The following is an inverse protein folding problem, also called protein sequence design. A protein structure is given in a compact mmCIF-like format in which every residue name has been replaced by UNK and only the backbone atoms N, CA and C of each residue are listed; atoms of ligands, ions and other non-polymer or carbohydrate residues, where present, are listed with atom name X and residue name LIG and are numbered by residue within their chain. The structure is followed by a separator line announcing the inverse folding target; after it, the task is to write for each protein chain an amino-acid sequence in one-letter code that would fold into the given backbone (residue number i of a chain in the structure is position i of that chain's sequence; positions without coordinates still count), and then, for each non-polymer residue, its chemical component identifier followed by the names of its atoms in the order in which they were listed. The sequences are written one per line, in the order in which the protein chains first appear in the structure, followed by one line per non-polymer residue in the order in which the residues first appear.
data_IF_350892259416
#
_entry.id   IF_350892259416
#
_cell.length_a   1.000
_cell.length_b   1.000
_cell.length_c   1.000
_cell.angle_alpha   90.00
_cell.angle_beta   90.00
_cell.angle_gamma   90.00
#
_symmetry.space_group_name_H-M   'P 1'
#
loop_
_entity.id
_entity.type
_entity.pdbx_description
1 polymer ?
#
# COMPACT_ATOMS: atom_id res chain seq x y z
N UNK A 1 23.80 -42.39 -41.07
CA UNK A 1 22.78 -42.72 -40.20
C UNK A 1 23.08 -41.86 -38.70
N UNK A 2 24.77 -41.55 -38.54
CA UNK A 2 24.72 -41.20 -36.75
C UNK A 2 25.01 -39.24 -36.74
N UNK A 3 24.96 -38.53 -38.33
CA UNK A 3 24.12 -36.69 -37.58
C UNK A 3 22.98 -36.52 -36.97
N UNK A 4 22.19 -37.04 -37.87
CA UNK A 4 20.60 -37.21 -37.59
C UNK A 4 20.44 -37.68 -35.80
N UNK A 5 20.72 -38.47 -35.68
CA UNK A 5 20.79 -39.48 -34.32
C UNK A 5 21.27 -38.01 -33.20
N UNK A 6 22.42 -37.66 -33.10
CA UNK A 6 23.31 -36.36 -32.51
C UNK A 6 22.62 -35.77 -32.45
N UNK A 7 22.48 -34.86 -33.31
CA UNK A 7 21.41 -33.54 -33.51
C UNK A 7 19.44 -33.96 -32.95
N UNK A 8 19.35 -34.97 -32.94
CA UNK A 8 17.78 -35.32 -31.91
C UNK A 8 18.38 -35.50 -30.82
N UNK A 9 19.56 -36.08 -30.75
CA UNK A 9 19.70 -35.91 -28.83
C UNK A 9 20.07 -34.70 -28.37
N UNK A 10 20.75 -34.20 -28.84
CA UNK A 10 21.67 -32.73 -28.68
C UNK A 10 19.98 -31.67 -28.55
N UNK A 11 19.40 -31.68 -29.35
CA UNK A 11 17.91 -31.06 -29.05
C UNK A 11 16.57 -31.59 -27.96
N UNK A 12 16.74 -32.99 -27.36
CA UNK A 12 16.40 -33.38 -26.73
C UNK A 12 16.71 -32.85 -25.77
N UNK A 13 18.28 -33.04 -25.03
CA UNK A 13 18.99 -32.76 -24.00
C UNK A 13 19.04 -31.10 -23.44
N UNK A 14 18.62 -30.65 -24.78
CA UNK A 14 18.62 -28.83 -24.54
C UNK A 14 17.28 -28.66 -24.28
N UNK A 15 16.23 -29.50 -25.06
CA UNK A 15 15.09 -29.16 -24.31
C UNK A 15 14.47 -29.79 -22.69
N UNK A 16 15.18 -30.58 -22.16
CA UNK A 16 15.31 -30.67 -20.85
C UNK A 16 15.81 -30.05 -19.98
N UNK A 17 17.01 -29.39 -20.58
CA UNK A 17 17.55 -28.27 -19.71
C UNK A 17 16.68 -27.32 -19.53
N UNK A 18 16.23 -26.42 -20.76
CA UNK A 18 15.37 -25.77 -20.32
C UNK A 18 13.97 -25.63 -19.81
N UNK A 19 13.87 -26.72 -19.94
CA UNK A 19 12.38 -27.52 -19.07
C UNK A 19 12.77 -27.57 -17.62
N UNK A 20 13.94 -28.22 -17.19
CA UNK A 20 14.32 -28.08 -16.03
C UNK A 20 14.58 -26.69 -15.64
N UNK A 21 15.20 -25.59 -15.91
CA UNK A 21 15.42 -24.02 -15.76
C UNK A 21 14.19 -23.52 -15.67
N UNK A 22 13.36 -23.66 -16.64
CA UNK A 22 11.87 -22.87 -16.56
C UNK A 22 11.09 -23.31 -14.72
N UNK A 23 11.50 -25.10 -14.54
CA UNK A 23 10.56 -25.72 -14.14
C UNK A 23 11.19 -24.69 -11.85
N UNK A 24 12.82 -24.83 -12.20
CA UNK A 24 13.33 -24.21 -11.46
C UNK A 24 13.08 -22.86 -11.06
N UNK A 25 12.71 -21.95 -11.78
CA UNK A 25 12.52 -20.49 -11.71
C UNK A 25 10.63 -20.61 -11.55
N UNK A 26 9.98 -20.54 -11.86
CA UNK A 26 8.54 -21.32 -11.10
C UNK A 26 8.41 -21.72 -10.04
N UNK A 27 9.62 -22.14 -9.72
CA UNK A 27 9.78 -22.83 -8.08
C UNK A 27 10.17 -21.79 -7.24
N UNK A 28 10.80 -21.28 -7.49
CA UNK A 28 12.08 -20.01 -7.02
C UNK A 28 10.91 -19.02 -6.75
N UNK A 29 10.07 -18.56 -7.91
CA UNK A 29 9.38 -17.01 -7.71
C UNK A 29 8.17 -17.52 -7.15
N UNK A 30 7.54 -18.57 -7.43
CA UNK A 30 6.53 -18.78 -6.60
C UNK A 30 6.46 -18.84 -5.02
N UNK A 31 7.66 -19.10 -4.93
CA UNK A 31 8.64 -18.96 -3.57
C UNK A 31 8.39 -17.29 -3.09
N UNK A 32 8.87 -16.67 -3.80
CA UNK A 32 9.32 -15.15 -3.96
C UNK A 32 7.74 -14.64 -3.71
N UNK A 33 6.74 -15.00 -4.27
CA UNK A 33 5.13 -14.08 -4.77
C UNK A 33 4.68 -14.20 -3.15
N UNK A 34 5.20 -15.81 -1.91
CA UNK A 34 4.42 -15.64 -1.08
C UNK A 34 5.58 -15.55 0.24
N UNK A 35 6.48 -14.99 0.06
CA UNK A 35 7.41 -14.59 1.19
C UNK A 35 6.96 -13.58 2.14
N UNK A 36 6.48 -13.83 3.44
CA UNK A 36 6.21 -12.33 4.31
C UNK A 36 7.50 -11.58 4.31
N UNK A 37 6.94 -10.49 4.02
CA UNK A 37 7.85 -9.07 3.75
C UNK A 37 8.85 -9.11 5.16
N UNK A 38 8.56 -9.31 6.04
CA UNK A 38 9.36 -8.99 7.43
C UNK A 38 11.31 -10.11 6.58
N UNK A 39 10.69 -10.71 6.20
CA UNK A 39 12.00 -11.59 5.45
C UNK A 39 12.56 -11.19 4.39
N UNK A 40 12.31 -9.93 3.83
CA UNK A 40 12.95 -9.36 2.79
C UNK A 40 13.96 -7.97 3.09
N UNK A 41 14.75 -7.99 3.12
CA UNK A 41 16.14 -7.01 3.15
C UNK A 41 15.20 -5.99 2.54
N UNK A 42 14.86 -4.84 3.48
CA UNK A 42 14.55 -3.40 2.78
C UNK A 42 15.43 -2.52 2.30
N UNK A 43 15.88 -2.95 0.95
CA UNK A 43 17.53 -1.76 0.79
C UNK A 43 16.73 -0.43 0.09
N UNK A 44 17.18 0.68 0.89
CA UNK A 44 17.34 2.10 0.15
C UNK A 44 17.59 1.98 -1.33
N UNK A 45 16.81 2.39 -2.33
CA UNK A 45 17.77 3.14 -3.50
C UNK A 45 18.07 4.08 -3.39
N UNK A 46 19.39 4.24 -4.28
CA UNK A 46 20.26 5.08 -3.77
C UNK A 46 20.21 6.40 -4.75
N UNK A 47 18.80 6.58 -5.54
CA UNK A 47 18.08 7.61 -6.27
C UNK A 47 17.48 8.43 -5.50
N UNK A 48 16.86 8.05 -3.54
CA UNK A 48 15.77 8.35 -3.06
C UNK A 48 16.92 9.19 -1.60
N UNK A 49 18.18 8.80 -2.05
CA UNK A 49 19.50 9.67 -1.10
C UNK A 49 19.56 11.21 -1.32
N UNK A 50 19.56 12.57 -0.37
CA UNK A 50 19.58 13.99 -0.88
C UNK A 50 20.60 14.04 0.23
N UNK A 51 21.59 15.10 0.00
CA UNK A 51 22.11 15.60 1.10
C UNK A 51 21.08 16.65 1.76
N UNK A 52 21.16 16.79 3.15
CA UNK A 52 20.22 17.91 3.91
C UNK A 52 20.87 18.92 4.45
N UNK A 53 20.49 20.30 4.24
CA UNK A 53 21.01 21.30 5.12
C UNK A 53 19.82 22.36 6.11
N UNK A 54 20.45 22.49 7.20
CA UNK A 54 19.19 23.18 7.98
C UNK A 54 19.37 25.01 7.72
N UNK A 55 18.85 25.66 7.11
CA UNK A 55 18.81 26.65 6.45
C UNK A 55 18.40 27.46 7.91
N UNK A 56 17.58 27.38 9.34
CA UNK A 56 17.14 27.61 10.52
C UNK A 56 16.15 28.17 10.40
N UNK A 57 15.48 28.90 9.44
CA UNK A 57 14.40 29.59 8.79
C UNK A 57 12.90 28.70 8.80
N UNK A 58 12.79 27.49 9.33
CA UNK A 58 11.94 26.85 8.33
C UNK A 58 11.74 25.92 7.47
N UNK A 59 13.22 26.03 6.73
CA UNK A 59 13.29 25.70 5.42
C UNK A 59 14.17 24.66 5.43
N UNK A 60 14.59 23.73 4.65
CA UNK A 60 15.49 22.51 4.27
C UNK A 60 16.12 22.95 3.04
N UNK A 61 17.29 23.12 2.20
CA UNK A 61 17.60 22.66 1.46
C UNK A 61 18.62 21.34 1.12
N UNK A 62 17.87 20.79 0.10
CA UNK A 62 18.23 19.72 -0.48
C UNK A 62 18.97 19.48 -1.45
N UNK A 63 19.81 18.63 -1.89
CA UNK A 63 20.99 18.39 -2.59
C UNK A 63 20.87 16.96 -2.80
N UNK A 64 20.67 16.77 -4.62
CA UNK A 64 20.32 15.08 -5.28
C UNK A 64 19.80 15.36 -6.17
N UNK A 65 19.45 14.09 -7.04
CA UNK A 65 18.62 14.36 -8.33
C UNK A 65 17.20 14.36 -8.36
N UNK A 66 16.77 14.13 -6.60
CA UNK A 66 15.17 14.26 -6.64
C UNK A 66 14.90 15.05 -5.35
N UNK A 67 15.87 16.33 -5.47
CA UNK A 67 15.31 17.29 -4.48
C UNK A 67 14.70 18.17 -4.75
N UNK A 68 14.16 18.42 -6.27
CA UNK A 68 13.30 18.79 -6.90
C UNK A 68 11.89 18.48 -7.28
N UNK A 69 11.69 16.89 -6.68
CA UNK A 69 10.69 16.10 -6.82
C UNK A 69 9.10 16.68 -6.44
N UNK A 70 8.46 16.66 -7.20
CA UNK A 70 6.76 17.31 -7.02
C UNK A 70 6.30 17.08 -5.53
N UNK A 71 5.70 17.93 -4.93
CA UNK A 71 5.02 17.64 -4.11
C UNK A 71 5.32 17.66 -2.53
N UNK A 72 4.58 17.09 -1.59
CA UNK A 72 4.86 16.76 -0.11
C UNK A 72 5.79 15.33 0.28
N UNK A 73 6.71 15.37 1.09
CA UNK A 73 7.81 14.33 0.97
C UNK A 73 8.01 13.97 2.29
N UNK A 74 8.40 12.97 2.78
CA UNK A 74 9.27 12.56 4.11
C UNK A 74 9.91 12.51 4.03
N UNK A 75 11.21 13.36 4.92
CA UNK A 75 12.68 13.10 4.81
C UNK A 75 13.06 12.31 6.30
N UNK A 76 14.09 11.02 6.05
CA UNK A 76 14.35 10.40 6.88
C UNK A 76 16.03 10.50 7.14
N UNK A 77 16.93 11.25 8.33
CA UNK A 77 18.28 10.64 8.76
C UNK A 77 18.02 10.03 10.03
N UNK A 78 19.17 9.88 10.38
CA UNK A 78 19.82 9.00 11.43
C UNK A 78 18.74 9.01 12.85
N UNK A 79 18.56 10.21 13.07
CA UNK A 79 18.04 10.84 14.51
C UNK A 79 16.89 11.75 14.36
N UNK A 80 16.81 11.90 12.63
CA UNK A 80 15.38 12.94 12.42
C UNK A 80 14.63 12.51 11.80
N UNK A 81 13.68 13.25 11.20
CA UNK A 81 12.61 13.24 10.35
C UNK A 81 12.18 14.36 9.93
N UNK A 82 11.70 14.85 8.84
CA UNK A 82 10.82 16.25 8.23
C UNK A 82 9.87 16.00 7.37
N UNK A 83 8.63 16.73 7.58
CA UNK A 83 7.77 16.87 6.47
C UNK A 83 8.23 17.99 5.69
N UNK A 84 8.65 17.91 4.10
CA UNK A 84 8.62 18.74 3.11
C UNK A 84 7.84 19.43 2.42
N UNK A 85 7.45 20.13 2.42
CA UNK A 85 6.58 20.87 1.28
C UNK A 85 7.33 20.75 -0.50
N UNK A 86 6.00 21.30 -1.10
CA UNK A 86 6.95 21.48 -2.49
C UNK A 86 7.99 22.85 -2.62
N UNK A 87 8.46 22.55 -3.56
CA UNK A 87 9.99 22.94 -3.23
C UNK A 87 9.74 24.76 -3.84
N UNK A 88 10.19 25.47 -2.83
CA UNK A 88 10.01 26.69 -3.10
C UNK A 88 11.08 27.58 -3.76
N UNK A 89 12.23 26.90 -4.55
CA UNK A 89 13.51 27.18 -5.39
C UNK A 89 14.05 25.80 -5.52
N UNK A 90 14.70 26.26 -7.06
CA UNK A 90 15.46 25.15 -7.36
C UNK A 90 16.74 25.82 -7.44
N UNK A 91 17.85 25.65 -7.53
CA UNK A 91 19.27 25.88 -7.82
C UNK A 91 20.11 24.54 -8.53
N UNK A 92 20.28 24.01 -9.88
CA UNK A 92 20.91 23.09 -9.93
C UNK A 92 20.59 21.82 -9.71
N UNK A 93 21.51 21.01 -8.84
CA UNK A 93 20.84 19.76 -8.06
C UNK A 93 19.98 19.85 -7.12
N UNK A 94 20.24 21.28 -6.47
CA UNK A 94 19.40 21.41 -5.18
C UNK A 94 18.27 21.87 -5.11
N UNK A 95 17.56 21.95 -4.19
CA UNK A 95 15.88 22.68 -3.94
C UNK A 95 15.66 23.01 -2.43
N UNK A 96 14.85 24.45 -2.59
CA UNK A 96 14.97 24.59 -0.83
C UNK A 96 13.29 24.47 -0.55
N UNK A 97 13.10 23.84 0.59
CA UNK A 97 11.69 23.33 0.60
C UNK A 97 11.38 23.69 1.95
N UNK A 98 10.09 23.94 2.15
CA UNK A 98 9.42 24.28 3.92
C UNK A 98 9.45 22.94 4.48
N UNK A 99 9.27 23.22 5.52
CA UNK A 99 9.39 22.20 6.53
C UNK A 99 7.82 22.46 7.49
N UNK A 100 6.86 21.35 6.99
CA UNK A 100 5.44 21.06 7.62
C UNK A 100 5.55 20.57 9.51
N UNK A 101 6.36 19.79 9.19
CA UNK A 101 6.83 18.89 10.86
C UNK A 101 8.15 18.32 10.77
N UNK A 102 8.70 18.31 11.74
CA UNK A 102 9.94 18.05 12.32
C UNK A 102 9.99 16.97 13.51
N UNK A 103 10.31 16.06 13.55
CA UNK A 103 10.90 15.51 14.88
C UNK A 103 12.45 14.91 14.81
N UNK A 104 12.49 14.38 15.94
CA UNK A 104 13.70 14.43 16.48
C UNK A 104 15.26 15.56 16.15
N UNK A 105 16.71 15.07 15.89
CA UNK A 105 17.78 15.63 15.63
C UNK A 105 17.32 16.64 15.00
N UNK A 106 17.83 18.02 14.66
CA UNK A 106 18.59 18.91 13.40
C UNK A 106 19.20 17.67 12.47
N UNK A 107 19.48 18.06 11.43
CA UNK A 107 20.35 17.53 10.46
C UNK A 107 21.79 17.99 10.52
N UNK A 108 22.90 17.29 10.86
CA UNK A 108 24.18 18.14 10.17
C UNK A 108 24.04 18.32 9.24
N UNK A 109 24.55 19.27 8.73
CA UNK A 109 25.37 19.87 7.51
C UNK A 109 25.85 19.13 6.84
N UNK A 110 24.97 18.81 5.28
CA UNK A 110 25.36 17.63 4.48
C UNK A 110 24.75 15.97 4.75
N UNK A 111 23.91 16.30 5.88
CA UNK A 111 23.60 14.86 6.10
C UNK A 111 22.55 14.05 5.24
N UNK A 112 23.39 12.51 4.91
CA UNK A 112 22.42 12.20 4.39
C UNK A 112 21.09 11.60 4.99
N UNK A 113 20.60 12.04 3.47
CA UNK A 113 18.78 11.45 4.26
C UNK A 113 17.65 10.94 2.70
N UNK A 114 16.74 10.29 3.57
CA UNK A 114 16.07 9.31 2.31
C UNK A 114 14.87 9.75 2.26
N UNK A 115 14.53 10.06 1.13
CA UNK A 115 12.78 10.49 0.60
C UNK A 115 11.57 9.39 1.07
N UNK A 116 10.86 9.73 2.48
CA UNK A 116 9.60 8.85 2.49
C UNK A 116 8.27 9.11 1.76
N UNK A 117 7.98 7.86 0.99
CA UNK A 117 7.04 8.49 0.11
C UNK A 117 5.72 8.57 1.10
N UNK A 118 5.68 7.91 2.20
CA UNK A 118 4.83 8.11 3.47
C UNK A 118 4.55 9.25 4.06
N UNK A 119 5.52 10.09 3.71
CA UNK A 119 4.89 11.65 4.14
C UNK A 119 4.63 11.81 5.70
N UNK A 120 4.63 10.67 6.25
CA UNK A 120 4.20 10.82 7.85
C UNK A 120 5.44 9.97 8.49
N UNK A 121 5.54 10.16 9.79
CA UNK A 121 6.47 10.02 10.71
C UNK A 121 5.65 8.78 11.16
N UNK A 122 6.73 7.83 11.90
CA UNK A 122 6.19 6.65 12.38
C UNK A 122 5.79 6.84 13.65
N UNK A 123 5.84 7.59 14.52
CA UNK A 123 5.32 8.08 16.10
C UNK A 123 3.91 8.64 15.27
N UNK A 124 2.67 8.06 15.84
CA UNK A 124 1.34 8.99 14.91
C UNK A 124 1.14 9.98 16.26
N UNK A 125 1.98 10.21 17.44
CA UNK A 125 1.36 11.40 18.01
C UNK A 125 1.84 12.70 17.68
N UNK A 126 2.56 12.32 16.50
CA UNK A 126 2.77 13.85 16.07
C UNK A 126 1.98 14.38 14.90
N UNK A 127 1.34 13.72 14.58
CA UNK A 127 -0.30 14.57 14.42
C UNK A 127 -1.00 15.48 14.62
N UNK A 128 -0.66 15.32 16.39
CA UNK A 128 -1.40 16.18 17.21
C UNK A 128 -3.05 16.14 17.48
N UNK A 129 -3.04 14.63 17.14
CA UNK A 129 -4.38 14.09 17.47
C UNK A 129 -4.39 13.11 18.70
N UNK A 130 -5.68 12.97 19.95
CA UNK A 130 -5.94 12.09 20.57
C UNK A 130 -5.45 10.94 19.78
N UNK A 131 -4.65 9.81 20.34
CA UNK A 131 -4.63 8.74 19.51
C UNK A 131 -3.73 7.40 21.27
N UNK A 132 -4.36 6.12 21.00
CA UNK A 132 -4.13 5.42 21.74
C UNK A 132 -3.95 4.37 21.43
N UNK A 133 -2.33 3.32 21.92
CA UNK A 133 -2.32 2.05 21.42
C UNK A 133 -3.20 1.51 21.93
N UNK A 134 -3.24 0.06 20.66
CA UNK A 134 -4.81 -0.53 21.26
C UNK A 134 -4.43 -1.72 20.80
N UNK A 135 -4.72 -3.17 21.45
CA UNK A 135 -4.68 -4.49 20.64
C UNK A 135 -6.12 -5.01 20.29
N UNK A 136 -6.20 -5.50 19.12
CA UNK A 136 -7.10 -6.21 18.55
C UNK A 136 -7.17 -7.41 18.38
N UNK A 137 -7.70 -8.50 19.47
CA UNK A 137 -8.12 -9.88 19.36
C UNK A 137 -7.93 -10.56 18.24
N UNK A 138 -6.59 -10.62 16.63
CA UNK A 138 -6.97 -11.42 15.54
C UNK A 138 -7.07 -12.52 15.71
N UNK A 139 -7.60 -13.24 14.82
CA UNK A 139 -7.82 -14.63 14.57
C UNK A 139 -6.81 -16.12 15.14
N UNK A 140 -5.02 -15.34 14.74
CA UNK A 140 -4.28 -16.36 14.64
C UNK A 140 -3.17 -15.42 15.98
N UNK A 141 -3.31 -14.36 16.43
CA UNK A 141 -2.64 -13.57 17.61
C UNK A 141 -2.99 -11.95 17.69
N UNK A 142 -2.25 -11.19 18.26
CA UNK A 142 -2.53 -9.95 18.75
C UNK A 142 -2.20 -8.93 17.41
N UNK A 143 -3.14 -8.34 17.17
CA UNK A 143 -2.92 -7.32 16.38
C UNK A 143 -2.59 -5.74 16.82
N UNK A 144 -1.65 -5.30 16.88
CA UNK A 144 -1.30 -3.69 17.30
C UNK A 144 -1.92 -2.90 16.61
N UNK A 145 -2.99 -1.97 16.98
CA UNK A 145 -3.45 -1.03 16.48
C UNK A 145 -3.61 0.50 17.45
N UNK A 146 -3.91 1.26 16.50
CA UNK A 146 -3.57 2.94 16.87
C UNK A 146 -5.08 3.04 16.28
N UNK A 147 -5.25 4.17 17.76
CA UNK A 147 -7.30 4.02 17.69
C UNK A 147 -6.66 5.97 18.03
N UNK A 148 -7.64 6.64 17.11
CA UNK A 148 -7.90 7.99 16.92
C UNK A 148 -9.05 8.01 17.56
N UNK A 149 -9.80 8.10 18.29
CA UNK A 149 -11.00 8.88 18.20
C UNK A 149 -11.69 10.41 17.87
N UNK A 150 -12.95 10.47 17.28
CA UNK A 150 -13.19 11.42 16.89
C UNK A 150 -13.66 12.51 18.17
N UNK A 151 -13.69 13.52 17.76
CA UNK A 151 -14.23 14.38 18.61
C UNK A 151 -15.81 13.90 18.98
N UNK A 152 -16.03 14.05 20.59
CA UNK A 152 -17.72 13.49 20.61
C UNK A 152 -18.71 14.86 20.49
N UNK A 153 -18.51 15.63 20.35
CA UNK A 153 -19.47 16.43 19.79
C UNK A 153 -19.61 16.59 18.38
N UNK A 154 -18.86 16.03 17.53
CA UNK A 154 -18.85 15.33 16.15
C UNK A 154 -18.80 14.35 15.76
N UNK A 155 -19.01 13.49 16.60
CA UNK A 155 -19.08 11.90 16.59
C UNK A 155 -20.50 11.75 15.68
N UNK A 156 -20.10 10.92 14.41
CA UNK A 156 -21.01 10.46 13.48
C UNK A 156 -21.36 8.88 13.48
N UNK A 157 -20.67 8.26 14.60
CA UNK A 157 -20.95 6.69 14.95
C UNK A 157 -20.64 6.13 14.05
N UNK A 158 -19.30 6.73 12.86
CA UNK A 158 -18.77 6.06 11.68
C UNK A 158 -17.10 6.01 12.29
N UNK A 159 -16.81 4.87 12.01
CA UNK A 159 -15.14 4.37 12.08
C UNK A 159 -14.95 3.67 10.89
N UNK A 160 -13.51 4.60 10.40
CA UNK A 160 -12.74 3.80 9.47
C UNK A 160 -11.84 2.76 9.99
N UNK A 161 -11.63 1.95 9.41
CA UNK A 161 -10.27 0.75 9.65
C UNK A 161 -9.20 0.75 8.40
N UNK A 162 -8.74 1.98 8.75
CA UNK A 162 -6.98 1.57 7.69
C UNK A 162 -6.27 0.31 7.59
N UNK A 163 -6.16 -0.24 6.06
CA UNK A 163 -5.30 -1.20 6.16
C UNK A 163 -4.37 -0.90 5.08
N UNK A 164 -3.04 -0.82 5.22
CA UNK A 164 -1.43 -0.89 5.15
C UNK A 164 -1.45 -1.76 3.89
N UNK A 165 -0.66 -1.17 2.45
CA UNK A 165 -0.48 -2.17 1.51
C UNK A 165 1.07 -3.51 2.11
N UNK A 166 1.69 -4.00 1.16
CA UNK A 166 2.18 -4.98 1.28
C UNK A 166 3.44 -4.39 1.38
N UNK A 167 3.90 -5.11 2.39
CA UNK A 167 5.56 -4.35 3.01
C UNK A 167 5.78 -3.20 3.97
N UNK A 168 4.12 -2.52 3.94
CA UNK A 168 3.88 -0.98 4.76
C UNK A 168 3.97 -1.63 6.20
N UNK A 169 3.90 -0.55 6.83
CA UNK A 169 3.81 -0.59 8.70
C UNK A 169 2.24 0.13 8.83
N UNK A 170 1.63 0.22 9.94
CA UNK A 170 0.79 1.30 10.25
C UNK A 170 0.94 2.57 9.94
N UNK A 171 1.89 3.30 9.63
CA UNK A 171 2.44 4.27 9.52
C UNK A 171 2.17 4.86 7.70
N UNK A 172 1.97 3.81 7.20
CA UNK A 172 2.57 4.21 5.44
C UNK A 172 0.30 4.90 5.79
N UNK A 173 -0.02 4.61 6.49
CA UNK A 173 -2.27 5.06 6.68
C UNK A 173 -2.59 6.39 7.19
N UNK A 174 -1.38 7.17 8.14
CA UNK A 174 -1.60 8.15 9.04
C UNK A 174 -1.72 9.52 8.20
N UNK A 175 -1.89 9.76 6.92
CA UNK A 175 -1.37 10.44 5.87
C UNK A 175 -3.25 11.08 5.51
N UNK A 176 -3.96 9.49 5.99
CA UNK A 176 -5.47 9.88 5.86
C UNK A 176 -6.35 9.84 7.01
N UNK A 177 -5.40 10.16 8.28
CA UNK A 177 -6.05 10.14 9.52
C UNK A 177 -6.58 11.47 9.80
N UNK A 178 -6.18 12.47 10.21
CA UNK A 178 -6.25 13.64 9.78
C UNK A 178 -8.00 14.26 9.21
N UNK A 179 -7.61 14.08 7.70
CA UNK A 179 -8.71 14.26 7.46
C UNK A 179 -10.23 13.58 7.77
N UNK A 180 -9.89 12.44 7.98
CA UNK A 180 -11.21 11.60 8.71
C UNK A 180 -11.60 12.33 10.13
N UNK A 181 -10.31 12.55 11.28
CA UNK A 181 -10.90 12.42 12.56
C UNK A 181 -11.36 14.12 12.20
N UNK A 182 -11.18 14.90 11.62
CA UNK A 182 -11.64 16.05 11.39
C UNK A 182 -13.28 16.14 11.05
N UNK A 183 -13.64 15.10 10.42
CA UNK A 183 -14.75 14.80 9.67
C UNK A 183 -15.54 14.19 10.94
N UNK A 184 -15.42 14.24 12.37
CA UNK A 184 -16.21 13.23 13.19
C UNK A 184 -16.20 11.92 13.12
N UNK A 185 -15.28 11.16 12.29
CA UNK A 185 -15.03 9.85 11.88
C UNK A 185 -13.93 9.27 12.80
N UNK A 186 -13.99 8.58 13.69
CA UNK A 186 -12.96 7.96 14.30
C UNK A 186 -12.04 7.11 13.60
N UNK A 187 -10.78 6.49 13.67
CA UNK A 187 -10.16 6.27 12.73
C UNK A 187 -9.12 5.00 14.13
N UNK A 188 -9.37 3.59 13.11
CA UNK A 188 -8.82 2.62 13.80
C UNK A 188 -7.24 2.70 12.68
N UNK A 189 -6.24 2.30 12.69
CA UNK A 189 -5.42 1.78 12.17
C UNK A 189 -4.28 0.58 12.18
N UNK A 190 -4.71 -0.58 11.76
CA UNK A 190 -4.33 -1.88 12.42
C UNK A 190 -3.25 -2.61 11.66
N UNK A 191 -2.51 -3.23 12.24
CA UNK A 191 -1.50 -4.47 11.49
C UNK A 191 -2.41 -5.72 10.81
N UNK A 192 -1.79 -6.56 10.35
CA UNK A 192 -2.19 -7.38 10.13
C UNK A 192 -1.44 -8.72 10.15
N UNK A 193 -1.76 -9.99 10.24
CA UNK A 193 -0.58 -10.94 10.09
C UNK A 193 0.70 -10.92 8.86
N UNK A 194 1.78 -11.30 9.06
CA UNK A 194 2.68 -11.27 8.02
C UNK A 194 3.13 -9.72 7.76
N UNK A 195 3.11 -8.56 8.72
CA UNK A 195 3.53 -7.53 8.92
C UNK A 195 5.06 -7.60 9.75
N UNK A 196 5.43 -6.13 9.72
CA UNK A 196 6.67 -6.34 11.15
C UNK A 196 6.06 -6.59 12.38
N UNK A 197 4.68 -5.92 12.72
CA UNK A 197 3.92 -5.73 13.60
C UNK A 197 3.22 -6.44 14.17
N UNK A 198 2.46 -7.16 13.17
CA UNK A 198 1.54 -8.53 13.78
C UNK A 198 1.99 -9.77 13.53
N UNK A 199 1.49 -10.74 13.92
CA UNK A 199 1.60 -12.21 13.97
C UNK A 199 1.89 -12.92 13.12
N UNK A 200 2.78 -13.97 12.87
CA UNK A 200 3.41 -14.94 11.24
C UNK A 200 2.49 -15.67 11.52
N UNK A 201 1.86 -16.02 9.55
CA UNK A 201 1.27 -16.97 9.27
C UNK A 201 1.58 -18.39 10.02
N UNK A 202 0.52 -19.21 10.41
CA UNK A 202 0.79 -20.41 10.94
C UNK A 202 1.87 -21.71 9.78
N UNK A 203 1.66 -21.15 8.42
CA UNK A 203 2.48 -22.11 7.58
C UNK A 203 3.79 -20.84 7.20
N UNK A 204 4.19 -19.92 7.35
CA UNK A 204 5.09 -18.53 7.58
C UNK A 204 5.17 -18.14 5.87
N UNK A 205 3.85 -18.01 5.31
CA UNK A 205 3.63 -18.02 4.32
C UNK A 205 2.25 -16.01 4.10
N UNK A 206 2.70 -15.44 2.92
CA UNK A 206 1.79 -14.32 2.87
C UNK A 206 0.95 -14.98 1.91
N UNK A 207 -0.61 -14.43 2.16
CA UNK A 207 -1.86 -15.22 1.85
C UNK A 207 -2.26 -14.10 0.67
N UNK A 208 -1.40 -12.23 0.50
CA UNK A 208 -1.82 -11.44 -0.43
C UNK A 208 -2.72 -10.99 -0.49
N UNK A 209 -3.70 -11.35 0.82
CA UNK A 209 -4.98 -10.48 1.24
C UNK A 209 -5.81 -11.59 1.23
N UNK A 210 -5.58 -12.54 1.30
CA UNK A 210 -7.02 -14.21 0.79
C UNK A 210 -6.96 -14.64 2.40
N UNK A 211 -6.03 -14.43 3.28
CA UNK A 211 -6.22 -14.70 4.57
C UNK A 211 -5.98 -13.63 5.76
N UNK A 212 -5.53 -12.46 5.21
CA UNK A 212 -4.78 -11.09 5.52
C UNK A 212 -6.41 -10.50 6.23
N UNK A 213 -7.27 -10.67 5.61
CA UNK A 213 -8.58 -10.10 5.60
C UNK A 213 -9.63 -10.36 6.71
N UNK A 214 -9.41 -11.78 7.63
CA UNK A 214 -10.09 -12.09 8.73
C UNK A 214 -9.15 -11.19 9.99
N UNK A 215 -7.97 -10.18 9.87
CA UNK A 215 -7.77 -9.84 10.83
C UNK A 215 -8.31 -8.36 10.56
N UNK A 216 -8.51 -7.91 9.21
CA UNK A 216 -9.29 -6.56 8.82
C UNK A 216 -10.74 -6.68 9.52
N UNK A 217 -11.26 -8.17 9.42
CA UNK A 217 -12.36 -8.76 9.90
C UNK A 217 -12.69 -8.01 11.60
N UNK A 218 -11.28 -8.90 12.03
CA UNK A 218 -11.58 -8.41 13.59
C UNK A 218 -10.82 -6.75 14.25
N UNK A 219 -10.60 -6.03 13.02
CA UNK A 219 -9.99 -4.71 12.98
C UNK A 219 -11.72 -3.93 13.65
N UNK A 220 -12.43 -4.55 12.45
CA UNK A 220 -13.96 -4.00 12.14
C UNK A 220 -14.80 -4.50 13.14
N UNK A 221 -14.56 -5.43 14.34
CA UNK A 221 -15.55 -6.28 14.82
C UNK A 221 -15.05 -5.25 16.31
N UNK A 222 -13.82 -5.38 16.56
CA UNK A 222 -13.21 -4.08 17.46
C UNK A 222 -14.01 -2.59 16.93
N UNK A 223 -13.95 -2.36 16.37
CA UNK A 223 -14.53 -0.82 16.21
C UNK A 223 -15.52 -0.43 15.85
N UNK A 224 -16.62 -2.14 15.98
CA UNK A 224 -18.13 -2.13 15.92
C UNK A 224 -18.29 -2.03 17.50
N UNK A 225 -17.55 -3.02 18.33
CA UNK A 225 -17.43 -3.03 20.15
C UNK A 225 -17.40 -1.90 20.58
N UNK A 226 -16.43 -1.45 20.13
CA UNK A 226 -15.97 0.11 20.62
C UNK A 226 -16.99 1.57 20.32
N UNK A 227 -17.59 1.26 19.97
CA UNK A 227 -18.76 2.30 19.50
C UNK A 227 -19.15 2.80 18.39
N UNK A 228 -18.55 2.36 17.54
CA UNK A 228 -18.77 2.44 15.82
C UNK A 228 -20.39 1.71 15.51
N UNK A 229 -21.23 2.49 14.71
CA UNK A 229 -22.57 1.68 13.87
C UNK A 229 -22.19 1.06 12.62
N UNK A 230 -21.53 2.21 11.94
CA UNK A 230 -20.98 1.43 10.75
C UNK A 230 -19.69 2.10 10.43
N UNK A 231 -19.60 1.05 9.01
CA UNK A 231 -17.61 1.25 9.13
C UNK A 231 -17.26 1.85 7.63
N UNK A 232 -16.13 2.45 7.28
CA UNK A 232 -15.56 2.69 6.44
C UNK A 232 -14.56 1.60 6.39
N UNK A 233 -13.95 1.08 5.13
CA UNK A 233 -12.61 0.57 4.99
C UNK A 233 -12.18 1.29 3.96
N UNK A 234 -10.60 1.00 4.62
CA UNK A 234 -10.08 1.96 3.79
C UNK A 234 -8.42 0.88 3.74
N UNK A 235 -8.64 0.45 1.89
CA UNK A 235 -7.74 -0.05 2.03
C UNK A 235 -6.56 0.42 0.97
N UNK A 236 -4.86 0.44 1.17
CA UNK A 236 -3.68 0.46 0.42
C UNK A 236 -3.33 -0.60 -0.38
N UNK A 237 -2.98 0.15 -1.44
CA UNK A 237 -2.47 -1.25 -2.96
C UNK A 237 -2.72 -3.04 -2.29
N UNK A 238 -1.78 -4.02 -1.20
CA UNK A 238 -2.71 -5.01 -1.21
C UNK A 238 -3.92 -5.10 0.08
N UNK A 239 -3.93 -3.88 0.99
CA UNK A 239 -5.00 -3.75 1.55
C UNK A 239 -6.33 -3.25 1.11
N UNK A 240 -6.08 -2.99 -0.03
CA UNK A 240 -7.25 -3.43 -0.73
C UNK A 240 -8.62 -4.21 -1.37
N UNK A 241 -7.34 -5.74 -1.65
CA UNK A 241 -7.22 -6.98 -1.99
C UNK A 241 -7.98 -7.67 -0.43
N UNK A 242 -7.68 -6.94 0.72
CA UNK A 242 -8.14 -7.70 2.10
C UNK A 242 -9.45 -6.78 2.27
N UNK A 243 -9.93 -5.67 1.83
CA UNK A 243 -10.72 -5.14 1.95
C UNK A 243 -12.30 -5.98 1.76
N UNK A 244 -11.93 -6.28 -0.45
CA UNK A 244 -12.67 -6.76 -1.41
C UNK A 244 -12.79 -7.99 -0.55
N UNK A 245 -11.83 -8.92 0.09
CA UNK A 245 -12.18 -10.11 0.73
C UNK A 245 -13.30 -9.96 2.00
N UNK A 246 -12.96 -8.76 2.84
CA UNK A 246 -14.20 -8.37 4.07
C UNK A 246 -15.52 -8.32 3.79
N UNK A 247 -15.55 -7.70 2.30
CA UNK A 247 -17.15 -7.43 1.79
C UNK A 247 -17.52 -8.88 1.35
N UNK A 248 -16.81 -9.42 0.74
CA UNK A 248 -17.37 -11.18 0.01
C UNK A 248 -17.84 -11.70 0.92
N UNK A 249 -16.94 -11.61 2.19
CA UNK A 249 -16.66 -13.20 2.84
C UNK A 249 -17.32 -13.13 4.50
N UNK A 250 -17.13 -11.57 4.74
CA UNK A 250 -17.67 -11.00 5.93
C UNK A 250 -19.27 -10.98 5.99
N UNK A 251 -19.93 -11.06 7.31
CA UNK A 251 -21.09 -10.52 7.97
C UNK A 251 -20.67 -9.05 8.18
N UNK A 252 -19.65 -8.65 7.76
CA UNK A 252 -19.61 -6.89 7.91
C UNK A 252 -19.99 -6.49 7.15
N UNK A 253 -20.07 -6.83 6.25
CA UNK A 253 -20.43 -6.15 4.78
C UNK A 253 -22.02 -5.09 4.91
N UNK A 254 -22.57 -5.80 6.11
CA UNK A 254 -24.04 -5.17 6.29
C UNK A 254 -23.73 -3.93 6.72
N UNK A 255 -22.46 -3.78 7.38
CA UNK A 255 -22.27 -2.43 8.36
C UNK A 255 -21.10 -1.43 7.84
N UNK A 256 -21.06 -2.03 6.17
CA UNK A 256 -19.98 -1.25 5.88
C UNK A 256 -20.86 0.17 5.11
N UNK A 257 -20.27 1.04 5.55
CA UNK A 257 -20.90 2.52 4.83
C UNK A 257 -20.01 2.82 3.46
N UNK A 258 -19.09 2.63 3.32
CA UNK A 258 -18.42 2.83 2.03
C UNK A 258 -17.01 2.49 2.10
N UNK A 259 -16.35 2.60 1.30
CA UNK A 259 -15.32 1.99 0.99
C UNK A 259 -13.81 3.21 0.18
N UNK A 260 -13.30 2.96 0.96
CA UNK A 260 -11.80 3.94 0.40
C UNK A 260 -10.65 3.44 -0.24
N UNK A 261 -9.93 3.12 -1.63
CA UNK A 261 -9.07 2.91 -2.38
C UNK A 261 -8.17 3.49 -2.54
N UNK A 262 -6.63 3.35 -2.12
CA UNK A 262 -5.80 3.98 -2.99
C UNK A 262 -4.69 2.76 -3.52
N UNK A 263 -4.57 2.81 -4.69
CA UNK A 263 -4.07 2.10 -5.87
C UNK A 263 -4.05 0.64 -5.80
N UNK A 264 -5.52 0.40 -5.55
CA UNK A 264 -5.42 -1.17 -4.63
C UNK A 264 -5.25 -2.05 -5.93
N UNK A 265 -4.42 -3.34 -5.31
CA UNK A 265 -4.42 -4.66 -5.66
C UNK A 265 -5.81 -5.33 -5.85
N UNK A 266 -6.61 -4.65 -7.58
CA UNK A 266 -7.46 -5.27 -8.01
C UNK A 266 -7.79 -6.91 -8.93
N UNK A 267 -6.36 -7.02 -9.65
CA UNK A 267 -5.75 -8.30 -9.78
C UNK A 267 -4.43 -8.41 -9.53
N UNK A 268 -4.13 -9.89 -9.50
CA UNK A 268 -2.76 -9.85 -8.62
C UNK A 268 -1.83 -10.03 -10.42
N UNK A 269 -2.65 -10.74 -11.31
CA UNK A 269 -1.72 -11.12 -12.24
C UNK A 269 -0.80 -10.01 -13.09
N UNK A 270 -1.60 -8.58 -13.61
CA UNK A 270 -1.19 -7.27 -14.13
C UNK A 270 -0.30 -6.75 -12.89
N UNK A 271 -0.06 -6.86 -11.71
CA UNK A 271 1.23 -6.75 -10.40
C UNK A 271 2.18 -7.19 -10.35
N UNK A 272 1.97 -8.69 -10.63
CA UNK A 272 3.31 -9.64 -10.66
C UNK A 272 3.58 -9.51 -12.08
N UNK A 273 3.18 -9.48 -12.82
CA UNK A 273 3.79 -9.17 -13.98
C UNK A 273 5.05 -7.54 -14.32
N UNK A 274 4.22 -6.60 -13.87
CA UNK A 274 4.71 -5.23 -13.15
C UNK A 274 6.19 -5.77 -12.24
N UNK A 275 5.92 -6.34 -11.34
CA UNK A 275 6.78 -6.87 -9.77
C UNK A 275 8.26 -7.43 -10.80
N UNK A 276 7.54 -8.32 -12.04
CA UNK A 276 8.90 -9.04 -12.86
C UNK A 276 9.43 -8.36 -13.54
N UNK A 277 8.51 -7.69 -14.52
CA UNK A 277 9.87 -6.40 -15.26
C UNK A 277 10.49 -5.56 -14.33
N UNK A 278 10.49 -5.08 -13.20
CA UNK A 278 10.77 -4.35 -12.89
C UNK A 278 11.95 -4.57 -11.79
N UNK A 279 12.22 -6.04 -12.22
CA UNK A 279 13.21 -6.94 -11.51
C UNK A 279 13.86 -7.38 -12.63
N UNK A 280 13.85 -6.89 -14.20
CA UNK A 280 14.27 -7.08 -15.07
C UNK A 280 14.56 -8.89 -15.78
N UNK A 281 13.03 -8.99 -15.68
CA UNK A 281 12.61 -10.73 -16.01
C UNK A 281 11.94 -9.66 -17.81
N UNK A 282 12.66 -10.10 -18.58
CA UNK A 282 12.44 -10.18 -19.99
C UNK A 282 11.16 -10.25 -20.54
N UNK A 283 9.84 -9.33 -20.76
CA UNK A 283 8.88 -9.23 -20.77
C UNK A 283 7.97 -10.92 -22.16
N UNK A 284 9.22 -10.79 -22.51
CA UNK A 284 8.87 -11.89 -23.47
C UNK A 284 8.75 -13.40 -23.01
N UNK A 285 9.28 -13.27 -21.81
CA UNK A 285 9.26 -14.75 -20.83
C UNK A 285 8.23 -15.27 -20.11
N UNK A 286 7.52 -13.77 -19.44
CA UNK A 286 6.26 -13.95 -18.70
C UNK A 286 5.26 -14.46 -19.29
N UNK A 287 4.54 -14.81 -20.30
CA UNK A 287 3.34 -15.66 -21.05
C UNK A 287 3.97 -17.03 -20.30
N UNK A 288 5.25 -17.48 -20.68
CA UNK A 288 5.46 -18.43 -19.93
C UNK A 288 6.36 -19.36 -18.51
N UNK A 289 6.21 -18.14 -17.82
CA UNK A 289 6.82 -18.63 -16.58
C UNK A 289 5.77 -17.38 -15.81
N UNK A 290 4.75 -17.41 -15.70
CA UNK A 290 3.92 -16.09 -14.75
C UNK A 290 2.62 -17.27 -14.19
N UNK A 291 2.03 -18.06 -15.39
CA UNK A 291 0.83 -18.54 -15.26
C UNK A 291 1.51 -20.07 -14.36
N UNK A 292 2.45 -20.74 -14.71
CA UNK A 292 2.71 -21.92 -13.50
C UNK A 292 3.23 -21.06 -12.28
N UNK A 293 3.90 -20.39 -12.07
CA UNK A 293 4.43 -19.87 -10.66
C UNK A 293 2.72 -19.10 -10.42
N UNK A 294 2.31 -18.55 -10.39
CA UNK A 294 0.74 -18.31 -9.98
C UNK A 294 0.14 -19.55 -9.51
N UNK A 295 0.05 -20.40 -10.23
CA UNK A 295 -0.38 -21.59 -10.43
C UNK A 295 -0.12 -21.85 -8.85
N UNK A 296 1.71 -22.51 -8.99
CA UNK A 296 2.54 -23.07 -8.04
C UNK A 296 1.92 -22.44 -6.14
N UNK A 297 1.78 -20.97 -6.54
CA UNK A 297 2.06 -19.94 -5.75
C UNK A 297 0.74 -20.05 -5.05
N UNK A 298 -0.56 -19.84 -5.47
CA UNK A 298 -1.64 -20.37 -5.52
C UNK A 298 -1.71 -21.80 -4.77
N UNK A 299 -1.07 -22.85 -5.32
CA UNK A 299 -1.34 -24.13 -4.39
C UNK A 299 -0.52 -24.14 -3.09
N UNK A 300 0.16 -23.47 -2.63
CA UNK A 300 1.07 -23.23 -1.76
C UNK A 300 0.22 -22.28 -0.60
N UNK A 301 -0.30 -21.50 -1.34
CA UNK A 301 -0.40 -20.31 -0.21
C UNK A 301 -2.46 -20.68 -0.06
N UNK A 302 -2.97 -21.13 -0.87
CA UNK A 302 -4.04 -21.57 -1.09
C UNK A 302 -5.09 -20.29 -1.64
N UNK A 303 -4.93 -19.50 -2.35
CA UNK A 303 -4.96 -18.36 -3.25
C UNK A 303 -5.71 -18.75 -4.26
N UNK A 304 -6.99 -18.59 -3.82
CA UNK A 304 -7.72 -18.14 -5.48
C UNK A 304 -7.28 -16.80 -6.19
N UNK A 305 -6.96 -16.78 -7.39
CA UNK A 305 -6.52 -15.64 -8.20
C UNK A 305 -7.40 -14.98 -8.74
N UNK A 306 -8.89 -15.90 -9.15
CA UNK A 306 -9.77 -15.44 -10.02
C UNK A 306 -10.69 -14.14 -9.12
N UNK A 307 -11.07 -14.90 -8.16
CA UNK A 307 -11.70 -13.71 -6.53
C UNK A 307 -10.83 -12.77 -5.95
N UNK A 308 -9.67 -12.90 -5.31
CA UNK A 308 -9.13 -12.09 -4.64
C UNK A 308 -8.41 -10.68 -5.14
N UNK A 309 -8.87 -9.68 -4.52
CA UNK A 309 -9.44 -8.67 -5.09
C UNK A 309 -9.88 -7.82 -5.85
N UNK A 310 -10.97 -8.93 -6.58
CA UNK A 310 -12.43 -8.16 -7.21
C UNK A 310 -13.37 -7.42 -6.37
N UNK A 311 -13.65 -6.67 -7.12
CA UNK A 311 -14.43 -5.76 -6.66
C UNK A 311 -16.27 -5.58 -7.15
N UNK A 312 -16.23 -6.39 -8.96
CA UNK A 312 -16.99 -6.25 -9.41
C UNK A 312 -18.66 -7.01 -9.01
N UNK A 313 -18.39 -7.74 -8.28
CA UNK A 313 -19.65 -8.11 -7.58
C UNK A 313 -19.81 -8.11 -6.45
N UNK A 314 -19.38 -6.45 -6.05
CA UNK A 314 -19.54 -6.17 -4.44
C UNK A 314 -20.35 -4.92 -4.77
N UNK A 315 -21.12 -4.64 -5.46
CA UNK A 315 -21.41 -3.23 -5.97
C UNK A 315 -22.43 -2.61 -5.45
N UNK A 316 -23.08 -2.68 -4.01
CA UNK A 316 -23.54 -2.15 -3.26
C UNK A 316 -23.26 -0.91 -2.14
N UNK A 317 -21.66 -1.11 -2.54
CA UNK A 317 -21.55 -0.01 -1.49
C UNK A 317 -20.27 1.30 -2.01
N UNK A 318 -20.63 2.35 -1.69
CA UNK A 318 -20.25 3.67 -2.39
C UNK A 318 -18.40 3.38 -2.00
N UNK A 319 -17.69 3.55 -3.64
CA UNK A 319 -16.10 3.88 -3.35
C UNK A 319 -15.91 4.98 -4.06
N UNK A 320 -14.55 5.43 -3.05
CA UNK A 320 -13.58 6.50 -2.78
C UNK A 320 -12.47 5.52 -4.02
N UNK A 321 -12.46 6.02 -5.07
CA UNK A 321 -11.10 5.03 -5.64
C UNK A 321 -10.25 6.37 -6.02
N UNK A 322 -8.39 5.88 -5.53
CA UNK A 322 -7.95 7.12 -5.70
C UNK A 322 -6.54 6.21 -6.39
N UNK A 323 -5.82 6.57 -7.25
CA UNK A 323 -5.07 6.21 -8.23
C UNK A 323 -3.68 6.55 -9.02
N UNK A 324 -2.97 6.92 -9.10
CA UNK A 324 -1.84 7.51 -9.87
C UNK A 324 -1.39 7.01 -11.43
N UNK A 325 -1.20 7.79 -11.71
CA UNK A 325 -1.05 7.10 -13.65
C UNK A 325 -0.15 6.76 -14.00
N UNK A 326 1.15 7.17 -12.67
CA UNK A 326 2.66 6.62 -13.12
C UNK A 326 2.51 5.55 -12.33
N UNK A 327 1.77 5.01 -11.91
CA UNK A 327 1.63 4.01 -10.67
C UNK A 327 2.66 2.66 -11.38
N UNK A 328 4.05 1.98 -11.21
CA UNK A 328 4.75 1.23 -12.07
C UNK A 328 4.11 -0.21 -11.12
N UNK A 329 3.69 -0.45 -10.31
CA UNK A 329 3.44 -1.32 -9.40
C UNK A 329 2.32 -1.64 -9.30
N UNK A 330 1.32 -1.15 -9.00
CA UNK A 330 -0.22 -1.48 -9.65
C UNK A 330 -0.71 -0.68 -10.81
N UNK A 331 -0.41 -1.36 -12.08
CA UNK A 331 -0.94 -0.59 -13.33
C UNK A 331 -2.49 0.46 -13.23
N UNK A 332 -2.68 1.49 -13.31
CA UNK A 332 -3.19 2.29 -13.18
C UNK A 332 -5.01 1.79 -14.09
N UNK A 333 -4.42 1.23 -15.17
CA UNK A 333 -5.80 0.65 -16.05
C UNK A 333 -6.87 -0.48 -15.33
N UNK A 334 -6.07 -1.22 -14.21
CA UNK A 334 -7.27 -1.74 -13.10
C UNK A 334 -8.23 -1.02 -12.52
N UNK A 335 -7.68 0.24 -11.84
CA UNK A 335 -8.49 1.37 -11.63
C UNK A 335 -9.44 2.03 -12.43
N UNK A 336 -9.13 2.30 -13.74
CA UNK A 336 -9.78 2.70 -14.61
C UNK A 336 -11.23 2.02 -15.06
N UNK A 337 -10.59 0.60 -15.47
CA UNK A 337 -11.53 -0.52 -15.60
C UNK A 337 -12.80 -0.60 -14.27
N UNK A 338 -11.98 -0.51 -13.21
CA UNK A 338 -13.10 -0.41 -11.94
C UNK A 338 -14.28 0.28 -12.27
N UNK A 339 -13.82 1.76 -11.96
CA UNK A 339 -14.60 3.26 -12.32
C UNK A 339 -15.42 2.84 -13.60
N UNK A 340 -15.07 2.28 -14.68
CA UNK A 340 -15.92 2.77 -16.18
C UNK A 340 -16.76 0.96 -15.93
N UNK A 341 -16.60 0.44 -15.29
CA UNK A 341 -17.52 -0.92 -14.76
C UNK A 341 -18.21 -0.54 -13.94
N UNK A 342 -18.66 0.40 -12.82
CA UNK A 342 -19.20 0.91 -11.59
C UNK A 342 -19.16 2.31 -11.40
N UNK A 343 -19.71 3.28 -12.71
CA UNK A 343 -19.78 4.25 -12.69
C UNK A 343 -21.01 4.90 -11.41
N UNK A 344 -21.64 4.81 -11.17
CA UNK A 344 -22.63 5.23 -9.87
C UNK A 344 -22.27 4.97 -8.52
N UNK A 345 -21.19 4.22 -8.38
CA UNK A 345 -20.79 3.55 -7.11
C UNK A 345 -19.03 3.83 -6.82
N UNK A 346 -18.91 4.26 -8.08
CA UNK A 346 -17.24 4.92 -7.62
C UNK A 346 -17.09 6.29 -7.60
N UNK A 347 -16.73 7.21 -7.26
CA UNK A 347 -16.19 8.46 -6.80
C UNK A 347 -14.53 8.41 -7.31
N UNK A 348 -14.00 8.44 -8.53
CA UNK A 348 -12.30 8.19 -9.12
C UNK A 348 -12.11 9.78 -9.36
N UNK A 349 -10.83 9.63 -7.90
CA UNK A 349 -9.83 10.48 -8.78
C UNK A 349 -8.10 9.98 -9.02
N UNK A 350 -8.20 10.01 -10.04
CA UNK A 350 -7.38 9.94 -11.29
C UNK A 350 -6.18 10.97 -10.97
N UNK A 351 -4.62 10.42 -10.57
CA UNK A 351 -4.32 11.82 -10.19
C UNK A 351 -2.93 11.38 -11.43
N UNK A 352 -3.09 12.93 -12.16
CA UNK A 352 -1.54 12.67 -12.63
C UNK A 352 -0.04 12.92 -12.17
N UNK A 353 0.79 12.36 -12.49
CA UNK A 353 2.31 12.19 -12.62
C UNK A 353 2.78 11.69 -11.08
N UNK A 354 1.35 10.79 -10.26
CA UNK A 354 1.81 10.26 -9.30
C UNK A 354 2.36 8.76 -9.53
N UNK A 355 3.13 8.19 -8.97
CA UNK A 355 3.04 7.00 -8.89
C UNK A 355 2.65 5.88 -7.54
N UNK A 356 2.96 4.96 -7.08
CA UNK A 356 2.60 4.05 -6.35
C UNK A 356 2.53 4.49 -4.64
N UNK A 357 0.99 4.63 -4.41
CA UNK A 357 0.25 5.21 -3.17
C UNK A 357 1.57 6.61 -3.06
N UNK A 358 1.17 7.43 -4.03
CA UNK A 358 2.00 9.25 -4.08
C UNK A 358 0.97 9.70 -4.55
N UNK A 359 0.03 9.25 -4.64
CA UNK A 359 -1.87 10.69 -4.74
C UNK A 359 -1.34 11.62 -4.24
N UNK A 360 -1.56 11.32 -2.44
CA UNK A 360 -1.22 12.49 -1.80
C UNK A 360 -0.40 13.04 -1.67
N UNK A 361 0.95 12.77 -2.20
CA UNK A 361 2.31 13.48 -2.20
C UNK A 361 2.31 14.29 -3.09
N UNK A 362 1.82 14.03 -4.60
CA UNK A 362 1.46 15.11 -5.67
C UNK A 362 0.17 15.82 -5.18
N UNK A 363 -0.71 15.70 -4.74
CA UNK A 363 -2.11 16.18 -4.83
C UNK A 363 -2.87 15.80 -3.54
N UNK A 364 -1.86 16.63 -2.81
CA UNK A 364 -2.70 16.64 -1.19
C UNK A 364 -3.98 17.73 -1.31
N UNK A 365 -4.24 18.16 -1.57
CA UNK A 365 -5.48 19.17 -1.34
C UNK A 365 -6.59 18.38 -2.48
N UNK A 366 -6.39 17.44 -2.78
CA UNK A 366 -7.58 17.15 -4.44
C UNK A 366 -7.67 15.71 -3.52
N UNK A 367 -7.15 15.00 -3.39
CA UNK A 367 -6.76 13.87 -2.03
C UNK A 367 -7.75 14.16 -0.68
N UNK A 368 -7.24 14.87 -0.30
CA UNK A 368 -8.25 15.50 0.92
C UNK A 368 -9.30 16.16 1.18
N UNK A 369 -9.65 16.32 0.01
CA UNK A 369 -10.56 16.98 -0.56
C UNK A 369 -11.96 16.10 -0.94
N UNK A 370 -11.84 15.04 -1.87
CA UNK A 370 -12.23 13.38 -2.54
C UNK A 370 -12.53 13.27 -0.93
N UNK A 371 -11.15 12.67 -0.09
CA UNK A 371 -11.69 12.05 1.39
C UNK A 371 -13.11 12.76 2.00
N UNK A 372 -12.78 14.09 2.28
CA UNK A 372 -13.66 14.83 2.84
C UNK A 372 -14.87 14.44 2.13
N UNK A 373 -15.36 15.24 1.16
CA UNK A 373 -17.03 15.17 0.42
C UNK A 373 -17.19 13.41 0.30
N UNK A 374 -16.21 12.16 0.16
CA UNK A 374 -16.54 11.11 0.20
C UNK A 374 -17.56 10.67 1.69
N UNK A 375 -16.29 11.46 2.75
CA UNK A 375 -16.96 10.89 4.43
C UNK A 375 -18.55 11.51 4.53
N UNK A 376 -18.21 13.22 4.02
CA UNK A 376 -20.15 13.66 4.02
C UNK A 376 -21.06 13.38 3.38
N UNK A 377 -21.04 12.77 2.26
CA UNK A 377 -21.88 11.77 1.67
C UNK A 377 -22.45 10.43 2.39
N UNK A 378 -21.53 10.21 3.49
CA UNK A 378 -21.98 8.86 3.52
C UNK A 378 -22.56 9.21 5.14
N UNK A 379 -22.31 10.00 5.69
CA UNK A 379 -23.53 10.66 6.50
C UNK A 379 -24.83 11.48 6.57
N UNK A 380 -25.11 11.98 5.51
CA UNK A 380 -26.33 12.43 4.47
C UNK A 380 -27.13 11.08 4.30
#
# INVERSE_FOLDING_TARGET
MGARRALRLAGLTGSAALLAAAGGATWYYAGRVTEPPHRRPVMPLDRDRVEVHDLGDGHLHLIGSDAARAGWWGLRWDEGYARVGPAVSVDGPGAVRPVELRAGAVPDAGAAALFDPWATPTDPGLLGLPVEEVVVDGPIGPLPAWWFPADRTQDRALTAVLVHGRSGTRAETLRHVTPMVRRGVSVLVTAYRNDTEGPPSPDGRSHLGATEWEDVEAAGRWALANGARRLVLAGLSMGGACVAEVLRRSELHDRVAGVLLEAPVLDWGPVLRSAAVQRGLPAATLPLLLPPTMALAGARARIDWRSLGSFADLAEVPLLLIHGDRDATVPVELADALAEALPDLVTYLRVDGAGHLTAWNVARAEVEAAVATFLDALAA
#
